data_IF_095997318946
#
_entry.id   IF_095997318946
#
_cell.length_a   1.000
_cell.length_b   1.000
_cell.length_c   1.000
_cell.angle_alpha   90.00
_cell.angle_beta   90.00
_cell.angle_gamma   90.00
#
_symmetry.space_group_name_H-M   'P 1'
#
loop_
_entity.id
_entity.type
_entity.pdbx_description
1 polymer ?
#
# COMPACT_ATOMS: atom_id res chain seq x y z
N UNK A 1 -33.96 -14.12 7.10
CA UNK A 1 -33.28 -13.10 7.38
C UNK A 1 -32.02 -13.04 6.52
N UNK A 2 -32.15 -11.62 5.75
CA UNK A 2 -31.11 -11.73 4.91
C UNK A 2 -29.22 -11.24 5.49
N UNK A 3 -28.36 -12.20 5.52
CA UNK A 3 -26.89 -11.50 6.09
C UNK A 3 -26.92 -10.52 5.84
N UNK A 4 -26.68 -9.25 6.60
CA UNK A 4 -25.97 -8.26 6.29
C UNK A 4 -24.69 -7.81 5.65
N UNK A 5 -24.51 -7.86 3.80
CA UNK A 5 -23.40 -7.99 3.51
C UNK A 5 -22.39 -6.97 4.33
N UNK A 6 -21.40 -7.71 4.85
CA UNK A 6 -20.09 -7.03 5.47
C UNK A 6 -19.83 -5.61 4.40
N UNK A 7 -19.99 -4.58 4.84
CA UNK A 7 -19.42 -3.31 4.38
C UNK A 7 -17.93 -3.09 4.28
N UNK A 8 -17.11 -3.50 3.17
CA UNK A 8 -15.55 -2.91 3.14
C UNK A 8 -15.34 -1.88 4.00
N UNK A 9 -14.28 -1.87 4.06
CA UNK A 9 -13.59 -1.09 4.81
C UNK A 9 -12.57 0.03 3.98
N UNK A 10 -12.69 1.47 4.00
CA UNK A 10 -11.62 2.34 3.28
C UNK A 10 -10.82 2.93 4.12
N UNK A 11 -9.33 2.85 3.93
CA UNK A 11 -8.35 3.22 4.68
C UNK A 11 -7.25 4.15 3.67
N UNK A 12 -6.81 5.49 4.12
CA UNK A 12 -5.68 6.00 3.26
C UNK A 12 -4.63 5.80 4.29
N UNK A 13 -3.65 5.94 3.26
CA UNK A 13 -2.55 5.83 3.73
C UNK A 13 -1.37 6.89 3.33
N UNK A 14 -1.46 7.71 4.05
CA UNK A 14 -0.68 8.75 3.72
C UNK A 14 1.31 8.21 3.66
N UNK A 15 1.75 8.55 2.62
CA UNK A 15 2.88 8.20 2.73
C UNK A 15 3.93 9.97 2.61
N UNK A 16 3.98 10.69 3.66
CA UNK A 16 4.54 11.73 2.95
C UNK A 16 6.36 12.04 3.03
N UNK A 17 7.30 10.55 3.71
CA UNK A 17 8.44 10.09 3.83
C UNK A 17 8.90 9.30 2.26
N UNK A 18 9.88 9.97 1.45
CA UNK A 18 10.46 9.94 0.77
C UNK A 18 11.70 8.62 0.88
N UNK A 19 12.87 8.20 0.03
CA UNK A 19 14.01 7.41 0.07
C UNK A 19 14.66 7.44 1.09
N UNK A 20 14.52 9.33 1.79
CA UNK A 20 15.59 9.47 3.07
C UNK A 20 14.52 8.13 4.04
N UNK A 21 13.89 7.72 4.48
CA UNK A 21 13.28 7.11 5.21
C UNK A 21 12.75 5.99 4.48
N UNK A 22 13.47 4.69 4.07
CA UNK A 22 13.46 3.68 3.10
C UNK A 22 12.23 2.44 4.19
N UNK A 23 12.33 2.89 5.64
CA UNK A 23 11.97 1.76 6.57
C UNK A 23 10.18 2.24 6.62
N UNK A 24 9.90 4.12 6.85
CA UNK A 24 8.48 4.01 6.88
C UNK A 24 7.83 3.89 5.74
N UNK A 25 8.32 4.15 4.49
CA UNK A 25 7.80 3.63 3.35
C UNK A 25 7.45 2.33 3.22
N UNK A 26 8.09 1.65 3.56
CA UNK A 26 7.84 -0.02 3.61
C UNK A 26 6.50 -0.32 4.51
N UNK A 27 7.63 -0.23 5.58
CA UNK A 27 6.01 -0.53 6.50
C UNK A 27 4.49 -0.03 6.49
N UNK A 28 4.37 1.25 5.54
CA UNK A 28 3.24 1.90 4.76
C UNK A 28 2.36 0.90 4.37
N UNK A 29 3.14 0.53 2.78
CA UNK A 29 2.80 -0.19 1.92
C UNK A 29 2.54 -1.58 2.60
N UNK A 30 3.52 -2.36 3.46
CA UNK A 30 3.17 -3.47 4.37
C UNK A 30 2.08 -3.71 4.82
N UNK A 31 1.68 -2.33 5.44
CA UNK A 31 0.29 -2.44 5.99
C UNK A 31 -0.97 -2.24 5.14
N UNK A 32 -0.99 -1.50 4.34
CA UNK A 32 -2.05 -1.44 3.34
C UNK A 32 -2.33 -2.79 2.92
N UNK A 33 -1.38 -3.66 2.10
CA UNK A 33 -1.04 -5.09 2.24
C UNK A 33 -1.79 -5.72 2.64
N UNK A 34 -1.62 -5.50 4.51
CA UNK A 34 -2.30 -6.41 5.42
C UNK A 34 -3.40 -6.47 5.12
N UNK A 35 -3.79 -5.33 5.12
CA UNK A 35 -5.43 -4.70 5.44
C UNK A 35 -6.40 -5.48 4.12
N UNK A 36 -5.84 -5.31 2.54
CA UNK A 36 -6.62 -5.78 1.52
C UNK A 36 -6.30 -7.60 1.57
N UNK A 37 -5.22 -8.33 2.18
CA UNK A 37 -5.10 -9.69 2.49
C UNK A 37 -5.98 -10.09 3.71
N UNK A 38 -6.45 -9.39 4.78
CA UNK A 38 -7.34 -9.31 5.70
C UNK A 38 -8.71 -9.60 5.63
N UNK A 39 -9.11 -8.17 4.45
CA UNK A 39 -10.57 -8.49 3.80
C UNK A 39 -10.66 -8.13 2.64
N UNK A 40 -11.31 -9.11 1.29
CA UNK A 40 -11.44 -8.66 0.21
C UNK A 40 -12.20 -7.84 -0.35
N UNK A 41 -13.09 -6.97 0.58
CA UNK A 41 -13.99 -6.06 0.49
C UNK A 41 -13.50 -4.73 0.94
N UNK A 42 -12.23 -5.02 1.71
CA UNK A 42 -11.24 -3.92 1.87
C UNK A 42 -10.84 -3.22 0.99
N UNK A 43 -10.85 -1.83 0.43
CA UNK A 43 -9.84 -0.42 0.10
C UNK A 43 -8.96 0.08 0.57
N UNK A 44 -7.54 0.62 -0.26
CA UNK A 44 -6.85 1.17 0.23
C UNK A 44 -6.13 1.96 -0.12
N UNK A 45 -6.19 3.46 0.07
CA UNK A 45 -5.71 4.45 -1.37
C UNK A 45 -4.34 4.93 -0.76
N UNK A 46 -3.61 4.77 -1.05
CA UNK A 46 -2.40 4.94 -1.25
C UNK A 46 -1.91 6.97 -1.57
N UNK A 47 -2.05 7.57 -0.84
CA UNK A 47 -1.70 9.30 -1.23
C UNK A 47 0.32 9.19 -0.68
N UNK A 48 0.59 9.75 -1.56
CA UNK A 48 2.38 10.38 -1.81
C UNK A 48 1.92 11.88 -1.55
N UNK A 49 2.97 12.44 -0.84
CA UNK A 49 3.28 13.85 -0.66
C UNK A 49 4.56 14.27 -0.28
N UNK A 50 4.91 15.58 -0.95
CA UNK A 50 6.34 15.58 -0.67
C UNK A 50 7.51 15.22 -0.47
N UNK A 51 7.99 14.65 0.19
CA UNK A 51 9.32 13.53 -0.54
C UNK A 51 8.87 12.35 -0.81
N UNK A 52 7.43 11.78 -0.53
CA UNK A 52 6.78 10.63 -0.39
C UNK A 52 6.43 10.87 -2.27
N UNK A 53 6.42 11.87 -2.94
CA UNK A 53 5.95 12.06 -4.45
C UNK A 53 6.76 11.43 -4.98
N UNK A 54 8.43 11.66 -4.86
CA UNK A 54 9.18 11.06 -5.09
C UNK A 54 9.47 9.78 -5.61
N UNK A 55 9.08 8.68 -4.72
CA UNK A 55 8.83 7.34 -4.57
C UNK A 55 7.74 6.37 -5.11
N UNK A 56 7.13 7.65 -6.03
CA UNK A 56 5.76 7.24 -7.31
C UNK A 56 6.48 6.59 -8.13
N UNK A 57 7.71 6.83 -8.59
CA UNK A 57 8.52 5.84 -9.87
C UNK A 57 8.40 4.53 -9.47
N UNK A 58 7.75 3.58 -9.73
CA UNK A 58 7.56 2.30 -9.06
C UNK A 58 9.12 1.65 -9.43
N UNK A 59 10.28 1.61 -9.97
CA UNK A 59 11.46 1.62 -9.75
C UNK A 59 12.19 1.81 -8.66
N UNK A 60 11.79 3.26 -8.09
CA UNK A 60 12.26 3.66 -6.84
C UNK A 60 11.62 3.15 -5.67
N UNK A 61 10.25 2.72 -6.17
CA UNK A 61 9.36 2.36 -4.36
C UNK A 61 9.93 1.01 -4.69
N UNK A 62 10.11 -0.30 -6.31
CA UNK A 62 10.94 -1.49 -5.55
C UNK A 62 11.57 -1.66 -5.05
N UNK A 63 13.01 -0.74 -5.48
CA UNK A 63 14.07 -0.70 -4.63
C UNK A 63 14.10 -0.28 -2.90
N UNK A 64 13.27 0.27 -2.83
CA UNK A 64 13.12 0.67 -1.01
C UNK A 64 13.07 -1.21 -0.83
N UNK A 65 14.04 -1.66 0.08
CA UNK A 65 14.07 -2.40 0.96
C UNK A 65 14.60 -2.21 2.34
N UNK A 66 13.34 -3.18 3.12
CA UNK A 66 13.81 -2.46 4.88
C UNK A 66 13.80 -4.14 5.49
N UNK A 67 15.26 -3.89 6.33
CA UNK A 67 15.63 -5.68 6.94
C UNK A 67 14.36 -6.02 7.60
N UNK A 68 14.50 -7.20 7.31
CA UNK A 68 13.22 -7.83 8.04
C UNK A 68 12.05 -7.57 7.65
N UNK A 69 11.58 -7.00 6.50
CA UNK A 69 10.44 -6.92 5.82
C UNK A 69 10.01 -7.87 4.38
N UNK A 70 9.20 -8.12 4.35
CA UNK A 70 9.01 -9.12 3.09
C UNK A 70 9.88 -8.35 1.64
N UNK A 71 9.85 -8.45 0.66
CA UNK A 71 11.00 -7.73 -0.39
C UNK A 71 9.38 -6.73 -1.33
N UNK A 72 10.24 -5.41 -1.17
CA UNK A 72 8.88 -4.31 -1.54
C UNK A 72 8.34 -4.83 -3.23
N UNK A 73 9.11 -5.20 -3.66
CA UNK A 73 8.48 -6.25 -4.96
C UNK A 73 7.46 -6.83 -5.31
N UNK A 74 7.64 -8.14 -4.25
CA UNK A 74 6.67 -9.08 -3.83
C UNK A 74 5.35 -8.68 -3.22
N UNK A 75 5.50 -8.06 -2.74
CA UNK A 75 3.87 -7.36 -2.08
C UNK A 75 3.31 -6.30 -3.02
N UNK A 76 3.81 -5.72 -4.25
CA UNK A 76 3.50 -4.78 -4.88
C UNK A 76 3.30 -5.41 -6.10
N UNK A 77 3.88 -6.93 -6.45
CA UNK A 77 3.41 -7.92 -7.62
C UNK A 77 2.57 -8.57 -6.91
N UNK A 78 1.78 -8.47 -5.61
CA UNK A 78 0.84 -9.23 -5.48
C UNK A 78 -0.42 -9.15 -5.72
N UNK A 79 -1.55 -9.68 -6.43
CA UNK A 79 -2.75 -9.93 -7.09
C UNK A 79 -3.75 -9.02 -6.71
N UNK A 80 -3.60 -8.78 -4.95
CA UNK A 80 -4.48 -7.91 -4.18
C UNK A 80 -3.79 -6.67 -4.48
N UNK A 81 -2.94 -6.00 -4.38
CA UNK A 81 -1.97 -4.70 -4.48
C UNK A 81 -2.15 -4.56 -6.07
N UNK A 82 -2.55 -4.85 -6.52
CA UNK A 82 -2.91 -4.61 -8.70
C UNK A 82 -4.29 -4.69 -8.82
N UNK A 83 -5.34 -4.79 -7.82
CA UNK A 83 -6.63 -4.51 -7.79
C UNK A 83 -6.59 -3.08 -7.87
N UNK A 84 -7.47 -2.74 -9.16
CA UNK A 84 -7.22 -1.34 -9.45
C UNK A 84 -8.71 -0.38 -8.84
N UNK A 85 -9.78 -1.63 -8.33
CA UNK A 85 -10.94 -1.37 -7.83
C UNK A 85 -10.70 -1.11 -5.90
N UNK A 86 -9.22 -1.60 -5.59
CA UNK A 86 -9.22 -1.65 -4.36
C UNK A 86 -8.53 -1.21 -4.10
N UNK A 87 -7.17 -0.63 -4.55
CA UNK A 87 -5.91 0.03 -4.72
C UNK A 87 -5.95 1.16 -5.30
N UNK A 88 -6.24 2.24 -4.72
CA UNK A 88 -5.38 3.52 -5.84
C UNK A 88 -3.84 4.40 -5.23
N UNK A 89 -3.32 5.17 -5.85
CA UNK A 89 -2.02 5.38 -5.75
C UNK A 89 -2.39 7.26 -6.37
N UNK A 90 -2.50 7.83 -5.63
CA UNK A 90 -2.56 9.95 -6.14
C UNK A 90 -0.97 10.23 -5.26
N UNK A 91 -0.63 11.15 -6.18
CA UNK A 91 0.47 12.20 -5.97
C UNK A 91 0.33 13.18 -5.63
#
# INVERSE_FOLDING_TARGET
>A
MFAKKKEGQRFMILISSGTCDATKVHVAVTNGFAQLKGDATTKVDFVLMAEGGWVVEDKVLRSIGAFGLPPMSKLLDDPCMQDINRVTWTV
#
